data_IF_188640951632
#
_entry.id   IF_188640951632
#
_cell.length_a   1.000
_cell.length_b   1.000
_cell.length_c   1.000
_cell.angle_alpha   90.00
_cell.angle_beta   90.00
_cell.angle_gamma   90.00
#
_symmetry.space_group_name_H-M   'P 1'
#
loop_
_entity.id
_entity.type
_entity.pdbx_description
1 polymer ?
#
# COMPACT_ATOMS: atom_id res chain seq x y z
N UNK A 1 5.57 35.08 -5.90
CA UNK A 1 6.62 35.78 -6.32
C UNK A 1 7.12 35.69 -7.55
N UNK A 2 6.97 36.29 -8.56
CA UNK A 2 7.53 36.11 -10.01
C UNK A 2 8.18 35.30 -10.00
N UNK A 3 8.71 34.33 -11.01
CA UNK A 3 9.87 33.69 -10.79
C UNK A 3 10.80 34.46 -12.12
N UNK A 4 12.14 34.60 -11.55
CA UNK A 4 13.13 35.27 -12.63
C UNK A 4 13.31 34.55 -13.62
N UNK A 5 13.08 34.63 -15.02
CA UNK A 5 13.56 34.00 -16.15
C UNK A 5 14.53 33.92 -16.21
N UNK A 6 15.80 33.83 -16.66
CA UNK A 6 17.09 33.88 -17.53
C UNK A 6 16.75 33.92 -18.69
N UNK A 7 16.59 35.56 -19.29
CA UNK A 7 16.56 35.53 -20.81
C UNK A 7 17.92 35.79 -21.02
N UNK A 8 18.35 34.91 -22.55
CA UNK A 8 19.66 35.12 -22.60
C UNK A 8 19.55 36.49 -23.90
N UNK A 9 20.38 37.16 -24.05
CA UNK A 9 20.99 38.11 -25.07
C UNK A 9 20.60 37.34 -27.00
N UNK A 10 19.99 37.46 -27.74
CA UNK A 10 20.55 37.23 -28.84
C UNK A 10 21.63 38.38 -29.59
N UNK A 11 22.48 37.77 -29.87
CA UNK A 11 23.80 38.48 -30.32
C UNK A 11 23.15 39.16 -31.48
N UNK A 12 22.49 38.51 -32.91
CA UNK A 12 22.57 38.77 -33.83
C UNK A 12 20.89 39.52 -34.25
N UNK A 13 20.00 39.59 -33.37
CA UNK A 13 18.90 40.13 -33.21
C UNK A 13 18.81 41.50 -32.36
N UNK A 14 19.72 41.33 -31.16
CA UNK A 14 19.66 42.03 -30.05
C UNK A 14 18.46 42.26 -28.85
N UNK A 15 17.46 40.66 -29.40
CA UNK A 15 16.40 40.50 -28.48
C UNK A 15 16.42 39.55 -27.34
N UNK A 16 15.99 39.67 -26.38
CA UNK A 16 16.09 38.55 -25.18
C UNK A 16 15.01 37.30 -25.56
N UNK A 17 16.23 36.63 -25.66
CA UNK A 17 15.17 35.21 -25.93
C UNK A 17 15.24 34.32 -24.49
N UNK A 18 14.65 34.04 -24.92
CA UNK A 18 14.07 32.13 -23.63
C UNK A 18 14.88 30.89 -24.38
N UNK A 19 15.91 30.48 -24.49
CA UNK A 19 16.46 29.39 -24.57
C UNK A 19 16.14 28.26 -23.87
N UNK A 20 15.51 28.19 -22.86
CA UNK A 20 15.03 27.07 -22.29
C UNK A 20 14.68 26.00 -23.31
N UNK A 21 14.22 24.53 -22.59
CA UNK A 21 14.01 23.46 -23.66
C UNK A 21 12.35 23.55 -23.45
N UNK A 22 11.45 22.88 -24.75
CA UNK A 22 10.20 22.74 -24.27
C UNK A 22 9.52 22.04 -23.35
N UNK A 23 10.57 21.10 -22.89
CA UNK A 23 10.09 20.27 -21.42
C UNK A 23 10.22 21.30 -20.12
N UNK A 24 11.33 21.80 -20.31
CA UNK A 24 11.15 23.18 -19.14
C UNK A 24 10.26 24.26 -18.92
N UNK A 25 9.28 24.52 -20.30
CA UNK A 25 8.73 25.62 -20.22
C UNK A 25 6.88 24.75 -19.90
N UNK A 26 7.38 24.12 -20.24
CA UNK A 26 5.90 22.60 -19.77
C UNK A 26 6.26 22.65 -18.11
N UNK A 27 6.88 22.29 -17.72
CA UNK A 27 7.08 21.68 -16.33
C UNK A 27 6.48 23.16 -15.47
N UNK A 28 7.64 24.58 -15.62
CA UNK A 28 6.92 25.70 -14.77
C UNK A 28 5.41 26.45 -15.42
N UNK A 29 4.93 25.95 -16.48
CA UNK A 29 3.69 26.50 -17.01
C UNK A 29 2.75 25.59 -15.89
N UNK A 30 3.06 24.36 -15.78
CA UNK A 30 2.14 22.80 -14.76
C UNK A 30 1.99 23.07 -13.29
N UNK A 31 3.26 24.14 -12.61
CA UNK A 31 3.57 24.57 -11.05
C UNK A 31 2.76 25.45 -11.23
N UNK A 32 2.83 26.24 -11.84
CA UNK A 32 1.61 27.84 -11.47
C UNK A 32 -0.07 27.42 -11.77
N UNK A 33 0.17 26.23 -12.92
CA UNK A 33 -1.54 25.81 -12.33
C UNK A 33 -2.14 25.34 -11.16
N UNK A 34 -3.26 25.69 -10.49
CA UNK A 34 -3.71 25.57 -9.22
C UNK A 34 -3.96 24.08 -9.19
N UNK A 35 -2.90 22.83 -8.44
CA UNK A 35 -3.40 21.72 -8.44
C UNK A 35 -3.99 21.14 -7.35
N UNK A 36 -5.11 20.52 -8.02
CA UNK A 36 -5.68 19.74 -7.02
C UNK A 36 -5.30 18.95 -5.75
N UNK A 37 -5.80 19.62 -4.61
CA UNK A 37 -5.00 19.20 -3.32
C UNK A 37 -5.88 17.88 -3.36
N UNK A 38 -5.19 16.86 -3.22
CA UNK A 38 -5.76 15.45 -3.14
C UNK A 38 -6.38 15.16 -1.64
N UNK A 39 -7.58 15.15 -1.49
CA UNK A 39 -8.26 14.81 -0.25
C UNK A 39 -8.16 13.62 0.53
N UNK A 40 -7.01 12.64 -0.21
CA UNK A 40 -6.65 11.96 0.84
C UNK A 40 -5.11 11.60 -0.05
N UNK A 41 -4.17 11.29 1.33
CA UNK A 41 -2.92 11.21 1.18
C UNK A 41 -2.12 10.59 -0.06
N UNK A 42 -1.17 10.82 -0.86
CA UNK A 42 -0.68 10.03 -2.04
C UNK A 42 -0.37 8.14 -1.43
N UNK A 43 -0.59 8.31 -0.28
CA UNK A 43 -0.51 6.59 0.27
C UNK A 43 -1.64 6.10 0.16
N UNK A 44 -2.53 6.48 0.91
CA UNK A 44 -4.32 5.86 0.26
C UNK A 44 -4.62 5.23 -1.03
N UNK A 45 -4.27 6.76 -1.70
CA UNK A 45 -4.60 6.77 -3.24
C UNK A 45 -3.96 5.50 -4.03
N UNK A 46 -2.75 5.12 -4.00
CA UNK A 46 -2.01 3.97 -4.22
C UNK A 46 -2.83 2.37 -4.24
N UNK A 47 -3.64 2.28 -4.19
CA UNK A 47 -4.49 1.61 -3.38
C UNK A 47 -5.66 0.72 -4.60
N UNK A 48 -5.96 1.85 -5.40
CA UNK A 48 -7.00 1.57 -6.54
C UNK A 48 -6.25 1.42 -7.92
N UNK A 49 -5.84 0.55 -8.75
CA UNK A 49 -5.93 0.51 -10.20
C UNK A 49 -5.39 1.77 -10.92
N UNK A 50 -4.81 2.73 -10.15
CA UNK A 50 -3.92 3.72 -11.31
C UNK A 50 -2.49 3.43 -11.43
N UNK A 51 -2.18 3.62 -12.09
CA UNK A 51 -0.54 3.70 -12.53
C UNK A 51 0.33 5.06 -12.25
N UNK A 52 0.02 4.92 -10.81
CA UNK A 52 0.53 6.25 -10.85
C UNK A 52 2.43 6.19 -11.02
N UNK A 53 2.66 7.33 -11.30
CA UNK A 53 3.95 7.93 -11.31
C UNK A 53 3.66 8.68 -10.44
N UNK A 54 4.24 8.61 -9.30
CA UNK A 54 4.97 8.82 -8.05
C UNK A 54 5.49 9.46 -8.32
N UNK A 55 5.56 11.39 -8.01
CA UNK A 55 6.71 12.10 -7.65
C UNK A 55 7.73 11.86 -6.70
N UNK A 56 7.24 11.36 -5.92
CA UNK A 56 8.40 10.50 -4.57
C UNK A 56 9.32 9.95 -5.28
N UNK A 57 10.51 10.25 -5.28
CA UNK A 57 11.78 9.10 -5.01
C UNK A 57 11.49 8.24 -4.62
N UNK A 58 10.67 6.77 -4.82
CA UNK A 58 10.81 5.53 -3.84
C UNK A 58 12.20 4.98 -4.38
N UNK A 59 13.38 5.06 -3.20
CA UNK A 59 14.35 3.94 -3.67
C UNK A 59 13.83 2.77 -4.35
N UNK A 60 14.43 2.09 -5.31
CA UNK A 60 14.28 0.56 -5.64
C UNK A 60 14.12 -0.30 -4.38
N UNK A 61 15.11 -0.06 -3.54
CA UNK A 61 14.91 -1.00 -2.62
C UNK A 61 13.96 -0.59 -1.58
N UNK A 62 12.92 0.15 -1.31
CA UNK A 62 11.21 -0.06 -0.92
C UNK A 62 10.61 -0.82 -1.18
N UNK A 63 9.98 -1.73 -0.72
CA UNK A 63 9.10 -2.62 -0.40
C UNK A 63 8.23 -2.04 0.06
N UNK A 64 7.17 -1.80 -0.27
CA UNK A 64 5.80 -1.43 0.31
C UNK A 64 4.68 -2.86 0.39
N UNK A 65 4.75 -3.04 1.88
CA UNK A 65 4.26 -3.81 2.36
C UNK A 65 2.96 -3.41 2.49
N UNK A 66 1.75 -4.16 2.41
CA UNK A 66 0.57 -4.01 2.21
C UNK A 66 0.50 -4.68 3.67
N UNK A 67 0.38 -3.73 4.94
CA UNK A 67 0.30 -4.60 6.61
C UNK A 67 -1.49 -4.31 6.70
N UNK A 68 -1.95 -5.61 6.55
CA UNK A 68 -3.12 -5.82 6.60
C UNK A 68 -3.37 -5.78 8.64
N UNK A 69 -3.63 -4.72 9.13
CA UNK A 69 -3.76 -4.74 10.48
C UNK A 69 -5.37 -5.60 10.81
N UNK A 70 -5.16 -6.57 11.69
CA UNK A 70 -6.56 -7.33 12.45
C UNK A 70 -6.86 -6.04 13.45
N UNK A 71 -8.07 -5.89 13.00
CA UNK A 71 -8.72 -4.46 14.01
C UNK A 71 -9.81 -5.44 15.18
N UNK A 72 -9.70 -6.26 15.36
CA UNK A 72 -10.68 -7.31 16.53
C UNK A 72 -9.44 -6.89 17.90
N UNK A 73 -10.37 -6.84 18.69
CA UNK A 73 -9.92 -6.69 20.07
C UNK A 73 -9.38 -8.51 20.55
N UNK A 74 -8.49 -7.89 21.80
CA UNK A 74 -7.62 -9.25 22.19
C UNK A 74 -8.57 -10.37 22.58
N UNK A 75 -10.11 -9.79 23.39
CA UNK A 75 -10.39 -11.10 23.86
C UNK A 75 -11.43 -11.40 22.73
N UNK A 76 -11.51 -11.04 21.38
CA UNK A 76 -12.19 -12.00 20.57
C UNK A 76 -11.10 -12.91 19.90
N UNK A 77 -9.94 -12.55 20.16
CA UNK A 77 -9.05 -13.39 19.34
C UNK A 77 -8.40 -14.64 20.26
N UNK A 78 -8.76 -14.51 21.38
CA UNK A 78 -8.61 -15.68 22.14
C UNK A 78 -9.60 -16.52 22.35
N UNK A 79 -10.86 -15.87 22.17
CA UNK A 79 -12.12 -16.91 22.01
C UNK A 79 -11.98 -17.66 20.42
N UNK A 80 -11.99 -17.04 19.38
CA UNK A 80 -10.86 -18.12 18.32
C UNK A 80 -10.34 -18.92 18.47
N UNK A 81 -9.16 -18.41 19.04
CA UNK A 81 -8.27 -19.30 19.53
C UNK A 81 -8.84 -20.67 20.39
N UNK A 82 -9.39 -20.56 21.44
CA UNK A 82 -9.95 -21.77 22.11
C UNK A 82 -10.99 -22.80 21.22
N UNK A 83 -12.13 -21.84 20.40
CA UNK A 83 -12.80 -22.53 19.66
C UNK A 83 -12.00 -23.48 18.93
N UNK A 84 -10.74 -22.90 18.16
CA UNK A 84 -10.16 -23.79 17.13
C UNK A 84 -9.16 -24.86 18.17
N UNK A 85 -9.00 -24.60 19.06
CA UNK A 85 -8.39 -25.70 20.11
C UNK A 85 -9.06 -26.43 20.35
N UNK A 86 -10.59 -26.38 20.48
CA UNK A 86 -11.68 -27.09 21.08
C UNK A 86 -12.29 -28.25 19.65
N UNK A 87 -12.17 -27.84 18.48
CA UNK A 87 -12.49 -28.23 17.31
C UNK A 87 -11.15 -29.33 17.20
N UNK A 88 -10.23 -29.02 16.81
CA UNK A 88 -8.70 -29.60 17.09
C UNK A 88 -8.43 -30.95 17.72
N UNK A 89 -9.23 -30.77 19.04
CA UNK A 89 -9.18 -31.48 19.93
C UNK A 89 -10.24 -32.63 20.55
N UNK A 90 -11.43 -32.14 19.75
CA UNK A 90 -12.26 -32.97 19.23
C UNK A 90 -11.65 -34.63 19.18
N UNK A 91 -12.19 -36.13 20.17
CA UNK A 91 -11.57 -36.81 19.45
C UNK A 91 -12.18 -36.67 18.10
N UNK A 92 -11.24 -37.53 17.18
CA UNK A 92 -11.88 -37.71 15.64
C UNK A 92 -12.48 -39.16 15.92
N UNK A 93 -14.00 -38.96 15.39
CA UNK A 93 -15.16 -40.12 15.36
C UNK A 93 -14.11 -41.62 15.12
N UNK A 94 -13.54 -41.76 14.37
CA UNK A 94 -12.86 -42.73 14.02
C UNK A 94 -11.55 -43.55 15.47
N UNK A 95 -11.34 -42.91 16.50
CA UNK A 95 -10.47 -43.24 17.05
C UNK A 95 -11.37 -43.70 18.67
N UNK A 96 -12.35 -43.78 18.46
CA UNK A 96 -13.79 -44.14 19.36
C UNK A 96 -14.20 -45.81 18.99
N UNK A 97 -13.58 -46.06 17.41
CA UNK A 97 -13.83 -47.41 17.29
C UNK A 97 -13.46 -49.01 17.73
N UNK A 98 -12.26 -48.72 17.85
CA UNK A 98 -10.83 -49.81 18.47
C UNK A 98 -11.35 -50.23 20.53
N UNK A 99 -12.36 -49.50 20.74
CA UNK A 99 -12.53 -50.45 22.25
C UNK A 99 -13.40 -51.29 22.35
N UNK A 100 -13.42 -53.23 21.97
CA UNK A 100 -13.93 -54.26 22.45
C UNK A 100 -14.54 -54.05 23.41
N UNK A 101 -15.93 -54.16 22.96
CA UNK A 101 -17.10 -54.37 24.20
C UNK A 101 -16.96 -55.90 24.50
N UNK A 102 -15.88 -56.50 25.94
CA UNK A 102 -16.21 -57.90 25.97
C UNK A 102 -16.40 -57.83 27.30
N UNK A 103 -17.23 -57.95 28.08
CA UNK A 103 -17.79 -58.20 29.91
C UNK A 103 -17.51 -59.57 29.87
N UNK A 104 -17.16 -60.47 29.57
CA UNK A 104 -17.29 -62.05 30.00
C UNK A 104 -15.85 -62.65 29.58
N UNK A 105 -14.81 -62.39 29.89
CA UNK A 105 -13.17 -62.67 30.03
C UNK A 105 -12.54 -62.71 31.42
N UNK A 106 -13.34 -62.52 32.67
CA UNK A 106 -12.99 -62.29 34.07
C UNK A 106 -13.69 -63.60 34.87
N UNK A 107 -14.53 -64.52 34.58
CA UNK A 107 -14.67 -65.25 35.69
C UNK A 107 -13.74 -67.05 36.16
#
# INVERSE_FOLDING_TARGET
MPKEIPLQLDMLSGELVDNRSRQQKKKDKAQELPQQAEMFSQRELAQFGVRARPKLPLSPKTRLELAVEDVRTEEEKERDIRQQIQRDTYPMPWAAEELPDNPEAAA
#
